data_IF_368624589707
#
_entry.id   IF_368624589707
#
_cell.length_a   1.000
_cell.length_b   1.000
_cell.length_c   1.000
_cell.angle_alpha   90.00
_cell.angle_beta   90.00
_cell.angle_gamma   90.00
#
_symmetry.space_group_name_H-M   'P 1'
#
loop_
_entity.id
_entity.type
_entity.pdbx_description
1 polymer ?
#
# COMPACT_ATOMS: atom_id res chain seq x y z
N UNK A 1 -89.55 2.77 22.08
CA UNK A 1 -88.86 2.54 23.74
C UNK A 1 -88.55 0.96 23.73
N UNK A 2 -86.99 0.65 23.43
CA UNK A 2 -86.59 -0.85 23.78
C UNK A 2 -85.31 -0.78 24.59
N UNK A 3 -85.92 -0.90 25.84
CA UNK A 3 -85.17 -1.77 27.25
C UNK A 3 -83.73 -2.84 26.37
N UNK A 4 -82.65 -2.52 26.60
CA UNK A 4 -81.67 -2.90 26.63
C UNK A 4 -81.59 -3.71 28.00
N UNK A 5 -81.01 -5.25 27.71
CA UNK A 5 -81.06 -5.58 29.20
C UNK A 5 -79.63 -5.45 29.46
N UNK A 6 -79.14 -5.00 31.07
CA UNK A 6 -77.74 -5.33 31.16
C UNK A 6 -76.34 -6.68 31.22
N UNK A 7 -75.43 -5.95 30.55
CA UNK A 7 -74.58 -6.97 30.36
C UNK A 7 -73.92 -7.16 31.44
N UNK A 8 -73.64 -8.29 31.87
CA UNK A 8 -73.47 -9.11 33.37
C UNK A 8 -71.99 -9.04 32.84
N UNK A 9 -70.90 -8.03 33.56
CA UNK A 9 -69.50 -8.48 33.92
C UNK A 9 -69.45 -10.19 34.21
N UNK A 10 -69.25 -11.11 33.49
CA UNK A 10 -68.52 -11.90 33.90
C UNK A 10 -66.85 -11.67 34.51
N UNK A 11 -66.17 -12.26 35.54
CA UNK A 11 -65.02 -12.49 36.42
C UNK A 11 -64.22 -12.65 35.11
N UNK A 12 -63.23 -12.16 34.90
CA UNK A 12 -61.91 -12.58 33.95
C UNK A 12 -61.23 -13.34 35.05
N UNK A 13 -61.13 -14.88 34.01
CA UNK A 13 -60.06 -15.88 34.79
C UNK A 13 -59.27 -16.04 34.92
N UNK A 14 -58.43 -16.48 36.68
CA UNK A 14 -57.09 -16.34 36.67
C UNK A 14 -56.37 -16.82 35.74
N UNK A 15 -55.32 -15.95 35.13
CA UNK A 15 -54.22 -15.94 34.78
C UNK A 15 -53.74 -16.72 35.05
N UNK A 16 -52.67 -17.85 35.18
CA UNK A 16 -52.01 -18.42 36.08
C UNK A 16 -50.39 -17.75 36.70
N UNK A 17 -50.43 -17.68 37.54
CA UNK A 17 -48.76 -16.56 36.98
C UNK A 17 -47.56 -17.46 36.66
N UNK A 18 -47.50 -18.77 37.03
CA UNK A 18 -46.41 -19.89 36.08
C UNK A 18 -46.78 -19.79 34.73
N UNK A 19 -47.77 -19.38 34.05
CA UNK A 19 -47.47 -18.95 32.51
C UNK A 19 -46.62 -17.71 32.04
N UNK A 20 -46.72 -16.54 32.74
CA UNK A 20 -46.20 -15.43 32.77
C UNK A 20 -44.50 -15.50 33.03
N UNK A 21 -44.19 -16.16 34.16
CA UNK A 21 -43.02 -16.63 34.77
C UNK A 21 -41.91 -17.60 33.20
N UNK A 22 -42.83 -18.83 32.80
CA UNK A 22 -42.38 -19.53 31.97
C UNK A 22 -41.93 -18.78 31.07
N UNK A 23 -43.13 -17.84 29.85
CA UNK A 23 -42.39 -16.97 28.90
C UNK A 23 -41.31 -16.12 29.40
N UNK A 24 -41.60 -15.31 30.55
CA UNK A 24 -40.40 -14.58 30.93
C UNK A 24 -39.07 -15.03 30.60
N UNK A 25 -38.91 -16.20 31.29
CA UNK A 25 -37.59 -17.12 31.06
C UNK A 25 -37.17 -17.83 29.88
N UNK A 26 -37.85 -17.92 28.69
CA UNK A 26 -37.85 -18.13 27.78
C UNK A 26 -37.31 -17.50 26.69
N UNK A 27 -37.65 -16.38 27.46
CA UNK A 27 -37.71 -15.10 26.15
C UNK A 27 -35.69 -14.10 26.72
N UNK A 28 -35.92 -14.31 27.92
CA UNK A 28 -34.36 -14.13 28.48
C UNK A 28 -33.25 -15.02 27.85
N UNK A 29 -33.39 -16.21 28.12
CA UNK A 29 -32.87 -17.09 27.72
C UNK A 29 -32.20 -17.10 25.72
N UNK A 30 -33.33 -16.35 25.14
CA UNK A 30 -33.33 -16.11 23.71
C UNK A 30 -32.17 -15.55 23.26
N UNK A 31 -32.95 -13.96 24.13
CA UNK A 31 -31.87 -12.89 23.94
C UNK A 31 -30.19 -13.05 24.33
N UNK A 32 -30.22 -13.94 25.53
CA UNK A 32 -28.68 -14.03 26.42
C UNK A 32 -27.92 -14.87 25.18
N UNK A 33 -28.57 -16.12 24.23
CA UNK A 33 -28.22 -16.68 23.71
C UNK A 33 -27.69 -15.69 22.17
N UNK A 34 -28.23 -15.14 21.89
CA UNK A 34 -28.49 -13.79 20.24
C UNK A 34 -26.77 -12.99 20.86
N UNK A 35 -26.97 -12.25 22.15
CA UNK A 35 -25.83 -11.75 22.27
C UNK A 35 -24.04 -12.30 22.33
N UNK A 36 -24.53 -13.88 22.75
CA UNK A 36 -23.29 -14.32 22.63
C UNK A 36 -22.36 -14.63 21.71
N UNK A 37 -23.73 -15.27 20.93
CA UNK A 37 -23.05 -14.97 19.00
C UNK A 37 -23.36 -14.05 18.52
N UNK A 38 -23.36 -12.73 18.57
CA UNK A 38 -22.94 -11.96 18.53
C UNK A 38 -21.55 -11.22 18.64
N UNK A 39 -21.35 -11.15 19.94
CA UNK A 39 -19.95 -11.39 20.51
C UNK A 39 -19.15 -11.78 20.22
N UNK A 40 -19.20 -13.44 19.90
CA UNK A 40 -18.35 -14.71 18.96
C UNK A 40 -18.08 -13.88 17.46
N UNK A 41 -19.40 -13.82 17.06
CA UNK A 41 -19.02 -12.90 15.05
C UNK A 41 -18.10 -11.72 15.49
N UNK A 42 -18.51 -10.83 15.95
CA UNK A 42 -17.69 -9.62 16.55
C UNK A 42 -16.30 -9.71 16.43
N UNK A 43 -16.33 -10.46 17.51
CA UNK A 43 -14.91 -11.09 17.74
C UNK A 43 -14.12 -11.78 16.46
N UNK A 44 -14.43 -12.55 15.56
CA UNK A 44 -14.39 -13.20 14.40
C UNK A 44 -13.87 -12.62 13.69
N UNK A 45 -14.84 -11.10 13.02
CA UNK A 45 -14.54 -10.68 12.19
C UNK A 45 -13.30 -9.40 12.62
N UNK A 46 -12.89 -8.62 13.33
CA UNK A 46 -12.37 -7.94 13.91
C UNK A 46 -10.82 -9.06 14.01
N UNK A 47 -10.66 -9.88 14.25
CA UNK A 47 -9.06 -11.04 14.17
C UNK A 47 -9.36 -11.21 12.54
N UNK A 48 -10.54 -11.11 11.71
CA UNK A 48 -10.19 -11.73 10.53
C UNK A 48 -9.36 -10.26 9.81
N UNK A 49 -10.63 -9.09 9.94
CA UNK A 49 -9.87 -7.76 9.81
C UNK A 49 -8.50 -7.72 9.94
N UNK A 50 -8.37 -8.06 11.31
CA UNK A 50 -6.68 -7.64 11.86
C UNK A 50 -5.24 -8.45 10.56
N UNK A 51 -5.86 -10.05 10.24
CA UNK A 51 -5.38 -10.52 9.82
C UNK A 51 -5.06 -10.43 8.31
N UNK A 52 -6.10 -9.62 7.51
CA UNK A 52 -5.90 -8.85 6.35
C UNK A 52 -5.50 -7.82 6.61
N UNK A 53 -5.47 -7.22 7.00
CA UNK A 53 -4.55 -5.81 7.15
C UNK A 53 -3.04 -5.89 7.44
N UNK A 54 -2.86 -7.07 8.05
CA UNK A 54 -0.96 -7.62 8.03
C UNK A 54 -0.60 -8.14 6.30
N UNK A 55 -1.54 -8.27 5.83
CA UNK A 55 -1.17 -9.25 4.30
C UNK A 55 -0.80 -7.78 3.04
N UNK A 56 -1.44 -6.11 3.63
CA UNK A 56 -1.16 -5.41 2.81
C UNK A 56 -0.29 -4.94 2.34
N UNK A 57 0.69 -5.15 3.66
CA UNK A 57 1.91 -4.42 3.72
C UNK A 57 3.34 -5.29 2.59
N UNK A 58 2.73 -6.50 1.65
CA UNK A 58 3.74 -6.37 0.75
C UNK A 58 3.38 -5.75 -0.44
N UNK A 59 4.06 -4.51 -0.19
CA UNK A 59 3.89 -4.14 -1.74
C UNK A 59 4.67 -4.99 -2.76
N UNK A 60 4.13 -5.04 -3.82
CA UNK A 60 4.52 -5.64 -4.88
C UNK A 60 6.04 -5.40 -4.81
N UNK A 61 6.83 -6.37 -4.66
CA UNK A 61 8.41 -6.39 -5.05
C UNK A 61 8.24 -6.11 -6.49
N UNK A 62 8.60 -5.13 -6.95
CA UNK A 62 8.72 -5.14 -8.77
C UNK A 62 9.50 -6.13 -8.73
N UNK A 63 9.18 -7.14 -9.40
CA UNK A 63 10.48 -7.86 -10.25
C UNK A 63 10.89 -7.33 -11.33
N UNK A 64 12.30 -6.25 -10.36
CA UNK A 64 13.25 -5.99 -11.18
C UNK A 64 13.98 -7.22 -11.57
N UNK A 65 14.08 -7.30 -12.98
CA UNK A 65 14.36 -8.70 -13.09
C UNK A 65 15.94 -8.70 -12.40
N UNK A 66 16.78 -9.21 -12.71
CA UNK A 66 18.10 -9.54 -11.99
C UNK A 66 19.10 -9.41 -12.77
N UNK A 67 19.26 -7.88 -12.74
CA UNK A 67 20.53 -7.22 -13.15
C UNK A 67 21.50 -7.07 -12.38
N UNK A 68 22.76 -7.32 -13.25
CA UNK A 68 23.98 -7.26 -12.61
C UNK A 68 24.60 -6.40 -11.86
N UNK A 69 23.73 -4.93 -12.16
CA UNK A 69 24.49 -3.70 -11.98
C UNK A 69 23.23 -2.92 -12.13
N UNK A 70 22.89 -1.59 -11.23
CA UNK A 70 22.23 -0.27 -11.60
C UNK A 70 23.86 0.56 -12.37
N UNK A 71 23.26 0.91 -13.65
CA UNK A 71 24.01 2.43 -14.38
C UNK A 71 23.43 3.40 -14.41
N UNK A 72 23.72 4.47 -14.11
CA UNK A 72 23.26 5.90 -14.23
C UNK A 72 24.19 6.30 -15.31
N UNK A 73 23.92 7.11 -16.12
CA UNK A 73 24.04 8.08 -17.00
C UNK A 73 24.00 9.49 -17.18
N UNK A 74 24.80 10.42 -16.87
CA UNK A 74 24.20 11.53 -16.79
C UNK A 74 25.53 12.65 -17.72
N UNK A 75 24.96 13.33 -18.82
CA UNK A 75 24.80 13.90 -19.85
C UNK A 75 24.42 15.89 -20.04
N UNK A 76 25.20 16.63 -20.26
CA UNK A 76 25.15 17.79 -20.05
C UNK A 76 24.21 18.50 -21.51
N UNK A 77 24.29 17.67 -22.55
CA UNK A 77 23.34 17.90 -23.94
C UNK A 77 22.75 16.59 -23.72
N UNK A 78 21.82 17.18 -24.58
CA UNK A 78 20.50 15.96 -25.32
C UNK A 78 21.39 14.49 -25.81
N UNK A 79 20.32 13.54 -25.42
CA UNK A 79 21.19 12.39 -26.23
C UNK A 79 21.07 12.01 -27.95
N UNK A 80 20.09 13.30 -28.61
CA UNK A 80 19.97 13.11 -29.90
C UNK A 80 21.19 14.30 -30.88
N UNK A 81 21.79 14.54 -29.61
CA UNK A 81 22.99 15.91 -29.98
C UNK A 81 23.67 15.24 -31.74
N UNK A 82 23.78 14.63 -32.19
CA UNK A 82 24.23 13.80 -33.18
C UNK A 82 25.97 13.80 -32.68
N UNK A 83 26.20 13.51 -31.93
CA UNK A 83 28.25 13.67 -31.58
C UNK A 83 28.38 13.68 -30.50
N UNK A 84 28.53 14.30 -28.99
CA UNK A 84 28.80 13.41 -27.88
C UNK A 84 28.61 12.80 -26.78
N UNK A 85 27.18 13.83 -26.55
CA UNK A 85 26.23 13.03 -25.47
C UNK A 85 25.45 11.42 -26.22
N UNK A 86 25.16 10.97 -27.48
CA UNK A 86 24.94 10.36 -28.51
C UNK A 86 25.53 9.29 -28.27
N UNK A 87 27.36 9.68 -28.55
CA UNK A 87 27.93 8.23 -28.48
C UNK A 87 28.03 7.69 -27.47
N UNK A 88 27.94 8.52 -25.87
CA UNK A 88 27.88 7.70 -24.26
C UNK A 88 26.59 6.95 -23.89
N UNK A 89 25.46 7.69 -24.47
CA UNK A 89 24.13 6.87 -24.51
C UNK A 89 24.58 5.52 -25.51
N UNK A 90 24.46 5.70 -27.04
CA UNK A 90 24.71 4.33 -27.24
C UNK A 90 25.69 3.12 -27.21
N UNK A 91 27.05 3.38 -26.39
CA UNK A 91 27.48 2.90 -25.89
C UNK A 91 26.93 2.05 -24.71
N UNK A 92 26.81 2.87 -23.46
CA UNK A 92 25.72 2.56 -22.81
C UNK A 92 24.37 1.50 -22.97
N UNK A 93 23.39 1.92 -23.42
CA UNK A 93 22.66 1.09 -23.85
C UNK A 93 22.73 -0.28 -24.72
N UNK A 94 24.20 -0.39 -25.14
CA UNK A 94 24.78 -1.23 -25.79
C UNK A 94 25.43 -2.66 -24.85
N UNK A 95 26.08 -1.80 -24.14
CA UNK A 95 26.58 -2.17 -22.41
C UNK A 95 25.36 -2.98 -21.93
N UNK A 96 24.03 -1.97 -21.62
CA UNK A 96 23.09 -2.65 -21.29
C UNK A 96 22.38 -4.20 -21.81
N UNK A 97 22.43 -4.12 -23.04
CA UNK A 97 21.67 -5.38 -23.82
C UNK A 97 22.95 -6.63 -23.37
N UNK A 98 24.25 -5.95 -23.65
CA UNK A 98 25.61 -6.91 -23.62
C UNK A 98 25.69 -7.96 -22.08
N UNK A 99 25.65 -6.70 -20.99
CA UNK A 99 25.86 -7.18 -20.12
C UNK A 99 24.69 -7.39 -18.43
N UNK A 100 23.20 -7.24 -19.60
CA UNK A 100 22.66 -7.35 -18.43
C UNK A 100 22.32 -6.58 -17.05
N UNK A 101 22.58 -5.47 -17.47
CA UNK A 101 22.73 -3.99 -16.87
C UNK A 101 21.10 -3.32 -16.78
N UNK A 102 20.69 -2.90 -15.49
CA UNK A 102 19.59 -1.69 -15.43
C UNK A 102 20.46 0.22 -15.89
N UNK A 103 19.71 0.24 -16.88
CA UNK A 103 20.60 1.84 -17.28
C UNK A 103 19.36 2.68 -17.25
N UNK A 104 19.62 3.80 -16.26
CA UNK A 104 18.77 5.08 -16.27
C UNK A 104 19.63 5.87 -16.82
N UNK A 105 19.33 7.28 -17.53
CA UNK A 105 20.01 8.50 -17.82
C UNK A 105 19.11 9.88 -17.45
N UNK A 106 19.97 10.89 -17.30
CA UNK A 106 19.43 12.08 -17.33
C UNK A 106 20.46 13.17 -17.91
N UNK A 107 19.63 14.08 -19.13
CA UNK A 107 19.87 15.06 -19.93
C UNK A 107 20.23 16.19 -19.73
N UNK A 108 20.85 17.14 -20.20
CA UNK A 108 20.65 18.83 -20.27
C UNK A 108 20.83 18.91 -18.62
N UNK A 109 21.84 18.26 -17.71
CA UNK A 109 22.49 18.34 -16.50
C UNK A 109 22.78 19.85 -16.60
N UNK A 110 22.35 20.88 -15.67
CA UNK A 110 22.79 22.05 -15.74
C UNK A 110 24.22 22.03 -14.82
N UNK A 111 25.25 22.76 -14.74
CA UNK A 111 25.92 22.58 -13.48
C UNK A 111 26.17 22.88 -12.03
N UNK A 112 24.68 23.75 -11.75
CA UNK A 112 24.27 23.77 -10.60
C UNK A 112 23.39 22.54 -9.67
N UNK A 113 22.99 21.82 -11.06
CA UNK A 113 22.33 20.84 -10.74
C UNK A 113 23.13 18.81 -10.55
N UNK A 114 24.28 19.19 -11.05
CA UNK A 114 25.36 18.17 -10.98
C UNK A 114 25.58 17.16 -9.57
N UNK A 115 25.80 18.26 -8.50
CA UNK A 115 26.04 17.50 -7.40
C UNK A 115 24.82 16.57 -7.26
N UNK A 116 23.49 17.46 -7.28
CA UNK A 116 22.03 17.00 -6.52
C UNK A 116 21.43 15.78 -7.27
N UNK A 117 22.35 15.64 -8.81
CA UNK A 117 21.45 14.54 -10.28
C UNK A 117 22.49 13.26 -9.12
N UNK A 118 23.91 13.07 -9.08
CA UNK A 118 24.88 12.58 -8.40
C UNK A 118 24.32 11.90 -6.70
N UNK A 119 24.10 12.82 -6.29
CA UNK A 119 23.54 12.50 -4.55
C UNK A 119 21.98 11.70 -5.22
N UNK A 120 21.16 11.95 -5.80
CA UNK A 120 20.07 11.11 -6.68
C UNK A 120 20.27 10.27 -6.58
N UNK A 121 20.60 9.75 -7.71
CA UNK A 121 21.07 8.53 -8.28
C UNK A 121 21.90 7.71 -7.09
N UNK A 122 23.00 7.82 -6.56
CA UNK A 122 24.20 7.64 -4.85
C UNK A 122 22.73 6.80 -3.99
N UNK A 123 21.78 7.67 -3.40
CA UNK A 123 20.82 7.23 -2.84
C UNK A 123 19.77 6.47 -2.90
N UNK A 124 19.61 6.30 -4.53
CA UNK A 124 19.14 5.15 -5.41
C UNK A 124 19.70 4.05 -5.00
N UNK A 125 20.67 3.70 -4.50
CA UNK A 125 21.68 2.47 -4.99
C UNK A 125 22.43 2.05 -6.41
N UNK A 126 22.54 3.11 -6.84
CA UNK A 126 22.93 2.71 -8.26
C UNK A 126 24.32 2.53 -8.07
N UNK A 127 24.89 1.23 -8.69
CA UNK A 127 26.32 0.95 -8.40
C UNK A 127 27.63 1.45 -9.74
N UNK A 128 27.31 2.47 -10.33
CA UNK A 128 27.94 3.18 -11.29
C UNK A 128 27.07 3.87 -11.96
N UNK A 129 27.78 5.67 -11.62
CA UNK A 129 27.45 6.87 -11.40
C UNK A 129 28.40 7.73 -12.85
N UNK A 130 28.29 7.85 -14.39
CA UNK A 130 28.82 7.88 -14.81
C UNK A 130 28.74 9.37 -15.54
N UNK A 131 29.44 10.39 -14.92
CA UNK A 131 29.50 11.79 -16.18
C UNK A 131 30.22 12.06 -16.99
N UNK A 132 29.04 11.91 -18.14
CA UNK A 132 29.44 12.05 -19.80
C UNK A 132 30.47 13.65 -19.88
N UNK A 133 31.49 14.26 -19.02
CA UNK A 133 31.92 15.45 -19.10
C UNK A 133 33.14 15.61 -17.83
N UNK A 134 33.82 16.17 -18.05
CA UNK A 134 34.87 16.58 -17.15
C UNK A 134 34.15 18.07 -16.07
N UNK A 135 33.02 18.18 -16.55
CA UNK A 135 32.19 19.36 -16.04
C UNK A 135 31.82 18.55 -14.79
N UNK A 136 31.45 16.91 -14.75
CA UNK A 136 31.02 16.43 -13.49
C UNK A 136 32.09 16.21 -12.26
N UNK A 137 33.37 16.47 -12.78
CA UNK A 137 34.56 15.84 -11.72
C UNK A 137 34.67 16.58 -10.12
N UNK A 138 33.90 17.84 -10.04
CA UNK A 138 33.65 17.99 -8.22
C UNK A 138 32.31 17.63 -7.98
N UNK A 139 31.46 17.25 -8.78
CA UNK A 139 30.11 17.41 -8.24
C UNK A 139 30.44 15.63 -7.99
N UNK A 140 31.06 14.62 -8.98
CA UNK A 140 31.80 13.68 -8.69
C UNK A 140 32.79 12.84 -7.17
N UNK A 141 33.08 13.46 -7.47
CA UNK A 141 34.01 13.83 -6.28
C UNK A 141 33.61 13.79 -4.92
N UNK A 142 32.45 15.19 -4.55
CA UNK A 142 31.83 15.65 -3.38
C UNK A 142 31.10 14.65 -2.69
N UNK A 143 30.54 13.68 -4.00
CA UNK A 143 29.69 12.45 -4.05
C UNK A 143 30.71 11.24 -3.59
N UNK A 144 31.26 11.07 -3.73
CA UNK A 144 32.02 9.74 -3.50
C UNK A 144 32.76 9.88 -1.99
N UNK A 145 33.20 10.78 -1.39
CA UNK A 145 33.52 11.30 0.02
C UNK A 145 32.44 11.03 1.02
N UNK A 146 31.36 10.83 0.51
CA UNK A 146 30.16 10.98 1.66
C UNK A 146 29.44 9.54 2.08
#
# INVERSE_FOLDING_TARGET
>A
MQDVPPVALQPTDDIPAKRFLSAKKSVICDVRMEEFTLKKLTALFLTLLMLVSMCACAAPASTEDAYQAKVALCLVTPVNDGAWSQLAYDAVMKAKDTYNISVKYTENIKPTEMEAVFTDYASQGYDLIIGHSFSFGDAALAVAER
#
